data_IF_163210051670
#
_entry.id   IF_163210051670
#
_cell.length_a   1.000
_cell.length_b   1.000
_cell.length_c   1.000
_cell.angle_alpha   90.00
_cell.angle_beta   90.00
_cell.angle_gamma   90.00
#
_symmetry.space_group_name_H-M   'P 1'
#
loop_
_entity.id
_entity.type
_entity.pdbx_description
1 polymer ?
#
# COMPACT_ATOMS: atom_id res chain seq x y z
N UNK A 1 27.80 -10.23 41.40
CA UNK A 1 27.63 -10.80 42.49
C UNK A 1 28.73 -12.11 42.16
N UNK A 2 29.59 -11.83 43.15
CA UNK A 2 30.82 -12.74 43.38
C UNK A 2 31.08 -13.67 44.40
N UNK A 3 30.17 -14.76 44.41
CA UNK A 3 29.98 -15.64 45.49
C UNK A 3 30.98 -16.50 45.20
N UNK A 4 31.64 -16.88 44.18
CA UNK A 4 32.67 -17.94 43.86
C UNK A 4 33.96 -17.73 44.50
N UNK A 5 34.18 -15.85 45.01
CA UNK A 5 35.82 -16.13 45.92
C UNK A 5 35.46 -16.12 47.32
N UNK A 6 34.41 -16.82 47.74
CA UNK A 6 34.11 -17.36 48.68
C UNK A 6 34.85 -18.40 49.21
N UNK A 7 34.90 -19.27 48.52
CA UNK A 7 35.32 -20.54 48.55
C UNK A 7 37.31 -20.16 48.86
N UNK A 8 37.83 -21.09 50.08
CA UNK A 8 39.17 -21.01 50.38
C UNK A 8 39.95 -21.30 49.35
N UNK A 9 39.37 -22.70 48.47
CA UNK A 9 40.79 -23.18 47.61
C UNK A 9 40.44 -22.27 46.07
N UNK A 10 41.53 -22.59 45.57
CA UNK A 10 41.69 -22.14 44.14
C UNK A 10 40.74 -23.25 43.17
N UNK A 11 41.11 -24.80 43.36
CA UNK A 11 40.29 -25.33 43.20
C UNK A 11 38.55 -25.62 43.20
N UNK A 12 38.19 -25.39 44.35
CA UNK A 12 36.65 -24.96 44.29
C UNK A 12 36.72 -23.84 43.88
N UNK A 13 37.30 -22.77 43.70
CA UNK A 13 36.27 -21.61 43.00
C UNK A 13 36.24 -21.92 41.54
N UNK A 14 37.58 -22.30 40.94
CA UNK A 14 37.59 -23.31 39.76
C UNK A 14 36.18 -23.94 39.63
N UNK A 15 35.80 -25.22 40.39
CA UNK A 15 35.09 -25.67 40.03
C UNK A 15 33.14 -24.96 39.94
N UNK A 16 33.15 -23.86 40.97
CA UNK A 16 32.28 -23.26 40.91
C UNK A 16 31.79 -22.41 40.21
N UNK A 17 32.72 -22.08 39.42
CA UNK A 17 32.94 -21.24 38.28
C UNK A 17 32.62 -21.81 36.99
N UNK A 18 32.61 -22.94 36.69
CA UNK A 18 32.34 -23.95 35.95
C UNK A 18 31.27 -24.30 36.03
N UNK A 19 30.38 -24.68 37.21
CA UNK A 19 29.14 -24.97 37.39
C UNK A 19 27.95 -23.82 37.19
N UNK A 20 28.55 -22.73 37.99
CA UNK A 20 28.10 -21.57 37.18
C UNK A 20 28.25 -21.46 35.95
N UNK A 21 28.94 -21.31 35.02
CA UNK A 21 28.65 -21.38 33.28
C UNK A 21 27.96 -22.29 32.90
N UNK A 22 27.73 -23.61 33.37
CA UNK A 22 26.92 -24.40 33.12
C UNK A 22 25.52 -23.96 33.09
N UNK A 23 24.82 -23.64 34.69
CA UNK A 23 23.65 -23.38 35.10
C UNK A 23 23.41 -22.36 33.84
N UNK A 24 24.20 -21.06 33.75
CA UNK A 24 23.95 -19.84 33.20
C UNK A 24 23.61 -20.46 31.48
N UNK A 25 24.50 -20.93 31.21
CA UNK A 25 24.65 -21.95 29.10
C UNK A 25 22.64 -22.16 29.34
N UNK A 26 22.79 -23.43 30.44
CA UNK A 26 21.29 -24.13 30.50
C UNK A 26 20.21 -22.94 30.05
N UNK A 27 19.96 -22.22 31.42
CA UNK A 27 19.44 -21.46 31.38
C UNK A 27 18.99 -20.42 30.25
N UNK A 28 19.88 -19.70 29.53
CA UNK A 28 19.91 -19.21 28.02
C UNK A 28 19.67 -20.30 27.19
N UNK A 29 20.11 -21.08 27.09
CA UNK A 29 19.45 -22.30 25.62
C UNK A 29 18.36 -22.88 26.19
N UNK A 30 17.27 -22.42 27.46
CA UNK A 30 15.80 -22.58 27.31
C UNK A 30 15.58 -21.43 27.12
N UNK A 31 15.62 -20.41 27.52
CA UNK A 31 15.24 -19.20 27.14
C UNK A 31 15.37 -18.93 25.51
N UNK A 32 16.53 -19.37 24.85
CA UNK A 32 16.36 -19.26 23.61
C UNK A 32 15.39 -20.37 22.79
N UNK A 33 15.44 -21.55 23.27
CA UNK A 33 14.03 -22.35 23.05
C UNK A 33 12.93 -21.45 22.76
N UNK A 34 12.60 -21.54 24.23
CA UNK A 34 11.03 -20.92 24.29
C UNK A 34 11.08 -20.02 23.60
N UNK A 35 11.79 -18.94 23.32
CA UNK A 35 11.33 -17.65 22.35
C UNK A 35 11.67 -18.27 20.80
N UNK A 36 12.16 -19.40 20.19
CA UNK A 36 11.74 -19.61 19.44
C UNK A 36 10.49 -20.55 18.83
N UNK A 37 9.78 -21.46 19.65
CA UNK A 37 8.35 -21.62 19.98
C UNK A 37 7.26 -21.01 19.57
N UNK A 38 7.63 -19.34 20.26
CA UNK A 38 6.91 -18.40 20.34
C UNK A 38 7.01 -17.56 19.06
N UNK A 39 7.88 -17.71 18.40
CA UNK A 39 7.75 -16.78 16.74
C UNK A 39 7.46 -18.23 16.06
N UNK A 40 7.89 -19.18 16.34
CA UNK A 40 7.51 -20.36 15.08
C UNK A 40 6.30 -19.80 14.45
N UNK A 41 5.19 -19.89 14.65
CA UNK A 41 3.71 -19.75 14.36
C UNK A 41 3.93 -18.47 13.54
N UNK A 42 4.09 -17.46 14.22
CA UNK A 42 4.41 -16.03 13.91
C UNK A 42 4.85 -15.84 11.97
N UNK A 43 6.26 -16.78 12.58
CA UNK A 43 7.05 -16.92 11.16
C UNK A 43 5.95 -17.47 9.80
N UNK A 44 5.64 -18.45 10.33
CA UNK A 44 4.70 -19.66 9.51
C UNK A 44 3.28 -18.84 9.00
N UNK A 45 2.97 -17.61 9.84
CA UNK A 45 1.84 -17.30 9.13
C UNK A 45 2.08 -15.59 8.23
N UNK A 46 3.65 -15.15 8.43
CA UNK A 46 4.29 -14.21 7.61
C UNK A 46 4.47 -14.92 6.60
N UNK A 47 5.26 -16.06 6.40
CA UNK A 47 5.38 -17.08 4.99
C UNK A 47 4.18 -17.61 4.35
N UNK A 48 3.58 -17.95 4.79
CA UNK A 48 2.08 -18.10 3.91
C UNK A 48 1.61 -17.13 3.37
N UNK A 49 1.23 -15.48 4.02
CA UNK A 49 0.92 -14.26 3.96
C UNK A 49 1.60 -13.74 2.21
N UNK A 50 3.04 -14.15 2.58
CA UNK A 50 3.91 -14.00 1.71
C UNK A 50 3.58 -14.78 0.14
N UNK A 51 3.48 -15.87 0.70
CA UNK A 51 3.61 -16.93 -0.54
C UNK A 51 2.01 -16.86 -1.57
N UNK A 52 1.09 -16.19 -0.64
CA UNK A 52 0.20 -15.57 -1.13
C UNK A 52 -0.13 -14.52 -1.99
N UNK A 53 0.89 -13.41 -1.37
CA UNK A 53 1.27 -12.01 -2.21
C UNK A 53 1.88 -12.07 -3.60
N UNK A 54 2.88 -13.11 -3.71
CA UNK A 54 3.55 -13.69 -4.37
C UNK A 54 2.87 -14.36 -5.58
N UNK A 55 1.64 -14.49 -4.93
CA UNK A 55 0.99 -15.18 -6.61
C UNK A 55 0.10 -14.12 -7.05
N UNK A 56 -0.23 -13.13 -6.65
CA UNK A 56 -0.99 -11.97 -7.58
C UNK A 56 -0.06 -10.86 -8.30
N UNK A 57 1.37 -11.09 -8.24
CA UNK A 57 1.95 -10.12 -8.77
C UNK A 57 2.26 -10.62 -10.23
N UNK A 58 2.05 -11.81 -10.71
CA UNK A 58 2.14 -12.30 -12.16
C UNK A 58 0.83 -12.49 -12.82
N UNK A 59 0.24 -11.53 -12.35
CA UNK A 59 -1.03 -11.34 -13.16
C UNK A 59 0.15 -11.05 -15.19
N UNK A 60 -0.05 -11.57 -16.08
CA UNK A 60 0.71 -11.36 -17.05
C UNK A 60 0.22 -10.21 -17.27
N UNK A 61 0.80 -8.71 -17.52
CA UNK A 61 0.40 -7.48 -18.49
C UNK A 61 -0.41 -7.76 -19.42
N UNK A 62 -1.91 -7.46 -19.69
CA UNK A 62 -2.08 -8.00 -20.68
C UNK A 62 -1.43 -7.26 -22.28
N UNK A 63 -0.98 -8.33 -22.77
CA UNK A 63 0.00 -8.13 -24.19
C UNK A 63 -0.97 -6.67 -24.94
N UNK A 64 -0.21 -5.51 -24.75
CA UNK A 64 -0.54 -4.44 -25.36
C UNK A 64 0.30 -4.12 -26.73
N UNK A 65 -0.58 -3.54 -27.75
CA UNK A 65 -1.00 -4.08 -29.22
C UNK A 65 -0.24 -2.12 -29.68
N UNK A 66 0.78 -2.18 -29.98
CA UNK A 66 1.46 -1.13 -31.03
C UNK A 66 0.79 -0.36 -32.00
N UNK A 67 0.72 0.65 -32.46
CA UNK A 67 -0.21 1.02 -33.91
C UNK A 67 0.44 0.45 -35.14
N UNK A 68 1.30 -0.50 -34.94
CA UNK A 68 1.57 -1.24 -36.51
C UNK A 68 1.18 -2.91 -35.89
N UNK A 69 0.27 -3.12 -34.82
CA UNK A 69 -0.28 -4.30 -34.62
C UNK A 69 1.02 -5.52 -33.97
N UNK A 70 2.11 -4.60 -33.77
CA UNK A 70 3.14 -5.56 -33.26
C UNK A 70 3.12 -5.59 -31.62
N UNK A 71 3.56 -6.20 -30.76
CA UNK A 71 3.01 -6.45 -29.06
C UNK A 71 4.23 -5.44 -28.52
N UNK A 72 4.07 -4.45 -27.36
CA UNK A 72 4.90 -4.10 -26.73
C UNK A 72 5.77 -5.41 -25.39
N UNK A 73 7.08 -5.37 -25.79
CA UNK A 73 7.44 -6.48 -25.09
C UNK A 73 8.05 -5.98 -23.83
N UNK A 74 8.85 -4.95 -23.80
CA UNK A 74 9.10 -4.06 -22.67
C UNK A 74 8.29 -2.88 -21.53
N UNK A 75 8.59 -2.65 -20.66
CA UNK A 75 7.61 -1.66 -19.75
C UNK A 75 8.01 -0.35 -20.00
N UNK A 76 8.82 -0.20 -20.85
CA UNK A 76 9.52 1.40 -21.93
C UNK A 76 7.92 1.63 -22.73
N UNK A 77 8.26 0.27 -23.95
CA UNK A 77 7.20 0.39 -24.84
C UNK A 77 5.68 0.04 -24.44
N UNK A 78 4.91 -0.34 -23.13
CA UNK A 78 3.95 -0.27 -23.00
C UNK A 78 3.47 0.75 -22.61
N UNK A 79 4.33 1.67 -21.97
CA UNK A 79 4.36 3.05 -21.51
C UNK A 79 3.73 3.85 -22.54
N UNK A 80 4.60 3.73 -23.43
CA UNK A 80 4.42 4.30 -24.90
C UNK A 80 3.47 3.85 -25.55
N UNK A 81 3.35 2.83 -25.56
CA UNK A 81 2.17 2.12 -26.37
C UNK A 81 0.36 2.92 -25.32
N UNK A 82 0.60 2.98 -24.21
CA UNK A 82 -0.43 3.66 -23.74
C UNK A 82 -0.91 5.14 -23.82
N UNK A 83 0.17 5.85 -23.70
CA UNK A 83 0.42 7.06 -24.34
C UNK A 83 -0.11 7.38 -25.88
N UNK A 84 0.39 6.34 -26.42
CA UNK A 84 -0.35 6.66 -27.80
C UNK A 84 -1.58 6.15 -27.96
N UNK A 85 -2.14 5.20 -27.20
CA UNK A 85 -3.30 4.88 -27.18
C UNK A 85 -4.57 5.95 -27.26
N UNK A 86 -4.19 6.65 -25.58
CA UNK A 86 -4.82 7.96 -24.91
C UNK A 86 -4.98 9.18 -25.96
N UNK A 87 -3.85 9.04 -26.82
CA UNK A 87 -3.91 10.61 -27.91
C UNK A 87 -4.44 10.40 -28.88
N UNK A 88 -4.58 8.94 -29.35
CA UNK A 88 -5.05 8.18 -30.58
C UNK A 88 -7.24 9.10 -30.03
N UNK A 89 -7.53 8.01 -29.26
CA UNK A 89 -8.78 8.65 -28.11
C UNK A 89 -8.96 9.77 -28.11
N UNK A 90 -8.08 10.56 -27.85
CA UNK A 90 -8.53 12.26 -27.79
C UNK A 90 -8.63 12.56 -29.46
N UNK A 91 -7.46 12.14 -30.35
CA UNK A 91 -7.79 12.51 -31.49
C UNK A 91 -8.96 12.29 -32.14
N UNK A 92 -9.39 11.08 -32.00
CA UNK A 92 -11.03 10.41 -32.31
C UNK A 92 -12.25 11.22 -32.08
N UNK A 93 -11.91 11.37 -30.33
CA UNK A 93 -12.95 12.20 -30.16
C UNK A 93 -13.30 13.75 -30.22
N UNK A 94 -12.05 14.14 -31.02
CA UNK A 94 -12.59 15.56 -31.91
C UNK A 94 -13.16 15.24 -32.67
N UNK A 95 -14.01 14.47 -33.03
CA UNK A 95 -15.10 14.84 -34.02
C UNK A 95 -16.07 14.84 -33.26
N UNK A 96 -16.22 16.94 -33.22
CA UNK A 96 -16.48 17.95 -32.55
C UNK A 96 -18.40 17.79 -32.82
N UNK A 97 -19.07 16.93 -32.08
CA UNK A 97 -20.35 17.10 -32.05
C UNK A 97 -20.84 18.55 -31.82
N UNK A 98 -20.54 19.38 -33.20
CA UNK A 98 -21.13 20.79 -33.63
C UNK A 98 -22.53 21.13 -32.67
N UNK A 99 -23.18 20.17 -33.01
CA UNK A 99 -24.50 20.00 -32.31
C UNK A 99 -24.86 20.42 -30.84
N UNK A 100 -24.14 19.62 -30.31
CA UNK A 100 -23.50 19.16 -28.48
C UNK A 100 -22.99 20.68 -27.87
N UNK A 101 -22.11 21.22 -28.86
CA UNK A 101 -21.26 22.52 -28.32
C UNK A 101 -22.17 23.47 -28.83
N UNK A 102 -23.01 23.78 -29.71
CA UNK A 102 -23.67 24.74 -29.85
C UNK A 102 -24.87 24.73 -28.51
N UNK A 103 -25.28 23.73 -28.36
CA UNK A 103 -26.20 23.67 -26.96
C UNK A 103 -25.88 23.53 -26.00
N UNK A 104 -24.48 23.47 -25.81
CA UNK A 104 -24.11 23.87 -24.77
C UNK A 104 -23.69 25.18 -24.38
N UNK A 105 -23.04 25.51 -25.67
CA UNK A 105 -22.94 27.33 -25.38
C UNK A 105 -24.33 28.03 -25.38
N UNK A 106 -25.65 27.38 -26.13
CA UNK A 106 -26.84 28.18 -26.09
C UNK A 106 -26.95 28.20 -24.35
N UNK A 107 -27.15 27.01 -23.47
CA UNK A 107 -27.37 26.82 -22.46
C UNK A 107 -26.54 28.08 -21.57
N UNK A 108 -25.06 27.84 -21.77
CA UNK A 108 -24.88 28.60 -20.74
C UNK A 108 -24.79 30.12 -20.99
N UNK A 109 -25.21 30.58 -22.62
CA UNK A 109 -25.62 31.90 -22.43
C UNK A 109 -26.88 32.47 -21.55
N UNK A 110 -27.98 31.86 -21.87
CA UNK A 110 -28.80 31.38 -21.09
C UNK A 110 -29.07 31.60 -19.49
N UNK A 111 -28.10 30.64 -19.41
CA UNK A 111 -28.24 30.84 -18.04
C UNK A 111 -27.73 32.29 -17.63
N UNK A 112 -26.53 32.58 -18.17
CA UNK A 112 -25.93 33.99 -17.85
C UNK A 112 -26.73 35.33 -17.90
N UNK A 113 -27.62 35.09 -18.99
CA UNK A 113 -28.66 36.26 -19.20
C UNK A 113 -29.67 36.33 -17.68
N UNK A 114 -30.23 34.89 -17.74
CA UNK A 114 -31.36 34.79 -16.52
C UNK A 114 -30.84 35.49 -15.09
N UNK A 115 -29.36 35.51 -14.71
CA UNK A 115 -29.04 35.49 -13.00
C UNK A 115 -29.47 34.73 -12.69
N UNK A 116 -28.87 34.89 -11.26
CA UNK A 116 -29.23 33.78 -10.18
C UNK A 116 -30.67 34.14 -9.92
N UNK A 117 -31.20 32.92 -10.12
CA UNK A 117 -32.64 32.75 -9.46
C UNK A 117 -32.38 33.08 -7.76
N UNK A 118 -32.46 34.05 -7.28
CA UNK A 118 -32.35 34.39 -5.98
C UNK A 118 -33.48 33.67 -4.99
N UNK A 119 -33.42 32.60 -5.55
CA UNK A 119 -35.30 32.03 -4.62
C UNK A 119 -35.09 31.94 -3.27
N UNK A 120 -34.60 32.97 -2.58
CA UNK A 120 -35.37 33.06 -1.30
C UNK A 120 -36.34 33.70 -0.82
N UNK A 121 -37.53 33.22 -0.38
CA UNK A 121 -38.76 33.34 -0.23
C UNK A 121 -38.52 34.39 1.06
N UNK A 122 -38.54 35.77 1.13
CA UNK A 122 -38.76 36.48 2.60
C UNK A 122 -39.18 36.02 3.63
N UNK A 123 -39.06 36.10 4.71
CA UNK A 123 -39.54 35.32 5.65
C UNK A 123 -40.05 36.67 6.42
N UNK A 124 -41.37 36.78 6.12
CA UNK A 124 -41.93 38.27 7.19
C UNK A 124 -41.53 38.07 8.42
N UNK A 125 -41.01 38.61 9.70
CA UNK A 125 -41.14 38.94 10.98
C UNK A 125 -42.15 39.21 11.44
N UNK A 126 -43.17 38.98 12.23
CA UNK A 126 -44.77 39.99 12.64
C UNK A 126 -44.63 39.95 14.19
N UNK A 127 -43.98 40.92 14.14
CA UNK A 127 -44.06 41.48 15.46
C UNK A 127 -44.89 40.81 16.54
N UNK A 128 -44.68 40.47 17.79
CA UNK A 128 -45.36 39.71 18.96
C UNK A 128 -45.27 40.77 19.92
N UNK A 129 -46.35 41.39 20.23
CA UNK A 129 -47.26 42.61 21.05
C UNK A 129 -45.62 42.62 22.77
#
# INVERSE_FOLDING_TARGET
>A
MRRASAYPTYENRSRARALQRKVKAQIQSSKWSTLMEEITPSHQTYWKLTEALKTDDHLPTPALRKPDNSFAVDDREKVECLANSVEQHRSNNIIHDTAHSHKIEKKVRMKIFLGPEDDLTPVYVNEIQ
#
